data_IF_633294998560
#
_entry.id   IF_633294998560
#
_cell.length_a   1.000
_cell.length_b   1.000
_cell.length_c   1.000
_cell.angle_alpha   90.00
_cell.angle_beta   90.00
_cell.angle_gamma   90.00
#
_symmetry.space_group_name_H-M   'P 1'
#
loop_
_entity.id
_entity.type
_entity.pdbx_description
1 polymer ?
#
# COMPACT_ATOMS: atom_id res chain seq x y z
N UNK A 1 27.09 -23.74 27.73
CA UNK A 1 28.45 -23.38 28.78
C UNK A 1 29.95 -24.30 28.11
N UNK A 2 30.97 -23.74 28.39
CA UNK A 2 31.90 -24.55 27.74
C UNK A 2 32.52 -26.11 28.38
N UNK A 3 32.41 -27.10 28.16
CA UNK A 3 32.51 -28.09 28.46
C UNK A 3 33.74 -28.15 29.73
N UNK A 4 34.90 -27.61 29.75
CA UNK A 4 35.23 -28.02 31.06
C UNK A 4 34.32 -27.31 32.47
N UNK A 5 33.80 -26.13 32.32
CA UNK A 5 32.95 -25.59 33.49
C UNK A 5 31.98 -26.55 33.33
N UNK A 6 31.18 -27.33 32.34
CA UNK A 6 30.09 -28.87 32.71
C UNK A 6 31.05 -29.67 33.46
N UNK A 7 31.84 -30.05 33.03
CA UNK A 7 32.64 -31.24 33.62
C UNK A 7 32.97 -31.06 35.31
N UNK A 8 33.17 -29.35 35.56
CA UNK A 8 33.03 -28.76 36.88
C UNK A 8 32.24 -29.50 37.48
N UNK A 9 31.36 -28.67 37.01
CA UNK A 9 30.04 -28.60 37.98
C UNK A 9 29.13 -30.18 38.18
N UNK A 10 29.51 -31.12 36.99
CA UNK A 10 29.64 -32.47 37.25
C UNK A 10 30.18 -33.12 38.30
N UNK A 11 31.41 -32.73 38.41
CA UNK A 11 32.39 -32.97 39.41
C UNK A 11 31.91 -32.63 40.93
N UNK A 12 31.39 -31.12 40.88
CA UNK A 12 30.59 -30.78 42.33
C UNK A 12 29.64 -31.20 42.68
N UNK A 13 28.89 -32.06 41.73
CA UNK A 13 27.76 -33.35 42.32
C UNK A 13 28.65 -34.22 42.32
N UNK A 14 29.53 -35.08 42.41
CA UNK A 14 30.66 -35.87 43.01
C UNK A 14 30.85 -37.16 41.60
N UNK A 15 30.70 -36.68 40.50
CA UNK A 15 30.44 -36.99 39.60
C UNK A 15 31.95 -37.26 38.75
N UNK A 16 32.83 -38.54 38.71
CA UNK A 16 33.77 -38.19 38.18
C UNK A 16 34.58 -37.95 37.11
N UNK A 17 35.68 -37.00 36.88
CA UNK A 17 36.08 -36.12 35.66
C UNK A 17 35.94 -36.98 34.24
N UNK A 18 35.95 -38.16 34.26
CA UNK A 18 36.26 -39.19 32.80
C UNK A 18 34.88 -39.53 32.65
N UNK A 19 33.57 -39.82 33.90
CA UNK A 19 32.26 -40.00 33.48
C UNK A 19 31.73 -39.13 33.18
N UNK A 20 32.25 -37.73 33.24
CA UNK A 20 31.40 -36.50 33.25
C UNK A 20 31.68 -36.33 31.89
N UNK A 21 32.88 -36.47 30.90
CA UNK A 21 33.44 -35.85 29.63
C UNK A 21 33.05 -37.25 29.09
N UNK A 22 32.74 -38.45 29.43
CA UNK A 22 31.76 -39.45 28.34
C UNK A 22 30.34 -39.09 28.37
N UNK A 23 29.99 -38.87 29.45
CA UNK A 23 28.28 -38.52 29.43
C UNK A 23 27.86 -37.39 28.62
N UNK A 24 28.72 -36.43 28.78
CA UNK A 24 28.92 -35.18 27.96
C UNK A 24 29.18 -34.43 26.32
N UNK A 25 30.27 -35.92 25.66
CA UNK A 25 30.62 -36.01 24.38
C UNK A 25 29.90 -37.40 24.03
N UNK A 26 29.57 -38.35 24.52
CA UNK A 26 28.86 -39.45 24.37
C UNK A 26 27.26 -39.46 24.33
N UNK A 27 26.90 -39.29 25.56
CA UNK A 27 25.62 -39.40 25.53
C UNK A 27 24.45 -38.36 25.71
N UNK A 28 24.90 -37.19 25.89
CA UNK A 28 24.29 -35.97 26.06
C UNK A 28 25.27 -35.43 25.49
N UNK A 29 25.98 -34.74 24.22
CA UNK A 29 26.72 -33.96 23.96
C UNK A 29 26.09 -32.43 24.06
N UNK A 30 26.73 -31.32 24.99
CA UNK A 30 26.71 -29.98 24.65
C UNK A 30 26.34 -29.93 23.42
N UNK A 31 25.55 -29.09 23.04
CA UNK A 31 25.19 -28.23 21.98
C UNK A 31 26.81 -27.30 21.77
N UNK A 32 27.80 -27.35 20.85
CA UNK A 32 28.96 -26.78 20.68
C UNK A 32 28.27 -25.11 20.67
N UNK A 33 28.75 -24.24 21.31
CA UNK A 33 28.17 -22.97 21.10
C UNK A 33 28.60 -22.47 19.78
N UNK A 34 27.91 -22.44 19.13
CA UNK A 34 27.91 -21.77 17.54
C UNK A 34 27.68 -20.33 17.45
N UNK A 35 29.18 -19.81 17.08
CA UNK A 35 28.95 -18.51 17.65
C UNK A 35 28.15 -18.06 16.03
N UNK A 36 27.41 -17.55 16.67
CA UNK A 36 26.19 -16.95 15.49
C UNK A 36 27.29 -15.41 15.63
N UNK A 37 27.69 -15.38 14.12
CA UNK A 37 28.37 -13.70 13.69
C UNK A 37 27.05 -13.39 13.20
N UNK A 38 27.18 -11.63 13.82
CA UNK A 38 25.69 -11.22 13.67
C UNK A 38 25.84 -11.20 12.16
N UNK A 39 24.34 -11.38 11.58
CA UNK A 39 24.22 -11.47 10.27
C UNK A 39 23.70 -10.54 9.82
N UNK A 40 25.20 -10.16 9.22
CA UNK A 40 25.18 -9.12 7.91
C UNK A 40 23.63 -7.96 7.73
N UNK A 41 23.40 -7.42 7.67
CA UNK A 41 22.23 -6.66 7.23
C UNK A 41 22.26 -7.03 5.80
N UNK A 42 21.45 -7.13 5.24
CA UNK A 42 21.63 -7.72 3.50
C UNK A 42 20.89 -6.05 3.18
N UNK A 43 21.03 -6.32 1.52
CA UNK A 43 21.23 -4.87 1.23
C UNK A 43 19.84 -4.57 1.48
N UNK A 44 18.66 -5.29 0.78
CA UNK A 44 17.30 -4.93 0.68
C UNK A 44 17.21 -4.64 2.33
N UNK A 45 17.41 -4.95 3.38
CA UNK A 45 16.92 -4.27 4.46
C UNK A 45 17.57 -2.97 5.02
N UNK A 46 18.59 -2.44 4.31
CA UNK A 46 19.52 -1.36 4.30
C UNK A 46 19.06 -0.53 3.34
N UNK A 47 18.89 -0.77 2.39
CA UNK A 47 17.94 -0.36 1.13
C UNK A 47 16.57 0.41 1.63
N UNK A 48 15.77 -0.79 2.23
CA UNK A 48 14.24 -0.42 2.65
C UNK A 48 14.25 0.59 3.80
N UNK A 49 15.16 0.60 4.76
CA UNK A 49 15.41 2.06 5.52
C UNK A 49 16.05 3.08 5.22
N UNK A 50 17.06 3.12 4.07
CA UNK A 50 17.11 4.25 3.33
C UNK A 50 16.51 4.99 2.66
N UNK A 51 15.37 4.01 1.93
CA UNK A 51 14.23 4.53 1.11
C UNK A 51 12.83 5.28 1.57
N UNK A 52 12.15 4.54 2.69
CA UNK A 52 11.98 5.02 3.61
C UNK A 52 12.21 6.04 4.52
N UNK A 53 13.55 7.18 4.65
CA UNK A 53 13.89 7.99 5.05
C UNK A 53 14.26 7.77 6.76
N UNK A 54 14.69 6.69 6.90
CA UNK A 54 14.70 6.20 8.28
C UNK A 54 16.11 6.27 8.86
N UNK A 55 17.30 6.28 7.72
CA UNK A 55 18.50 6.12 8.32
C UNK A 55 18.99 7.02 6.32
N UNK A 56 20.20 8.40 6.75
CA UNK A 56 20.82 8.81 5.89
C UNK A 56 21.84 8.42 4.84
N UNK A 57 21.68 8.99 3.75
CA UNK A 57 22.74 8.37 3.03
C UNK A 57 23.77 8.05 3.18
N UNK A 58 24.84 8.79 3.48
CA UNK A 58 26.08 8.40 4.56
C UNK A 58 25.76 7.48 5.46
N UNK A 59 25.13 7.33 6.00
CA UNK A 59 24.60 6.06 7.12
C UNK A 59 24.57 4.53 6.35
N UNK A 60 23.89 4.91 5.12
CA UNK A 60 23.45 3.64 4.23
C UNK A 60 24.61 3.60 3.02
N UNK A 61 25.41 4.22 2.77
CA UNK A 61 26.88 4.03 2.48
C UNK A 61 27.24 3.56 3.22
N UNK A 62 27.57 3.72 4.56
CA UNK A 62 28.55 2.86 5.66
C UNK A 62 28.15 1.51 5.75
N UNK A 63 26.95 1.47 5.68
CA UNK A 63 26.51 -0.12 5.93
C UNK A 63 26.28 -1.19 4.78
N UNK A 64 26.66 0.10 3.85
CA UNK A 64 26.83 -1.15 2.27
C UNK A 64 28.63 -1.58 2.59
N UNK A 65 28.69 -0.60 2.54
CA UNK A 65 30.34 -0.63 2.78
C UNK A 65 30.81 -1.87 3.39
N UNK A 66 30.04 -1.76 4.70
CA UNK A 66 30.45 -2.88 6.11
C UNK A 66 29.92 -4.04 5.44
N UNK A 67 28.77 -4.45 4.41
CA UNK A 67 28.64 -5.62 3.74
C UNK A 67 29.10 -6.05 2.79
N UNK A 68 30.55 -5.64 2.69
CA UNK A 68 31.43 -5.77 1.42
C UNK A 68 30.63 -5.62 0.21
N UNK A 69 29.93 -4.27 -0.06
CA UNK A 69 30.38 -3.87 -1.46
C UNK A 69 31.53 -2.94 -1.61
N UNK A 70 31.83 -2.93 -2.98
CA UNK A 70 32.60 -2.27 -3.19
C UNK A 70 32.17 -0.62 -3.92
N UNK A 71 32.72 0.17 -3.95
CA UNK A 71 32.34 2.07 -4.22
C UNK A 71 31.75 2.00 -5.20
N UNK A 72 31.48 0.95 -6.25
CA UNK A 72 30.36 0.75 -7.65
C UNK A 72 29.49 0.30 -7.19
N UNK A 73 29.11 -0.65 -6.35
CA UNK A 73 28.80 -1.17 -5.76
C UNK A 73 27.54 -0.87 -4.99
N UNK A 74 28.15 0.26 -3.77
CA UNK A 74 27.40 0.97 -2.84
C UNK A 74 27.15 1.84 -3.76
N UNK A 75 27.25 2.25 -4.45
CA UNK A 75 26.79 3.87 -5.13
C UNK A 75 25.52 3.50 -6.26
N UNK A 76 25.51 1.95 -7.02
CA UNK A 76 24.43 1.14 -7.56
C UNK A 76 23.50 1.26 -6.74
N UNK A 77 23.70 0.84 -5.18
CA UNK A 77 22.69 0.25 -4.17
C UNK A 77 22.28 1.83 -3.82
N UNK A 78 22.63 2.77 -3.26
CA UNK A 78 22.40 4.05 -3.34
C UNK A 78 21.30 4.57 -4.09
N UNK A 79 21.45 4.49 -5.57
CA UNK A 79 20.95 5.01 -6.69
C UNK A 79 19.71 4.32 -6.64
N UNK A 80 19.57 2.71 -6.77
CA UNK A 80 18.32 1.74 -6.47
C UNK A 80 17.35 2.15 -5.51
N UNK A 81 17.93 2.47 -4.20
CA UNK A 81 16.98 2.57 -2.84
C UNK A 81 16.87 3.93 -2.81
N UNK A 82 17.68 5.05 -3.03
CA UNK A 82 17.42 6.55 -3.26
C UNK A 82 15.98 6.62 -3.06
N UNK A 83 15.45 7.46 -1.39
CA UNK A 83 14.26 8.07 -1.28
C UNK A 83 13.78 8.75 -2.48
N UNK A 84 12.58 8.27 -3.34
CA UNK A 84 11.82 8.93 -3.94
C UNK A 84 11.57 10.21 -3.37
N UNK A 85 12.33 11.12 -4.11
CA UNK A 85 11.49 12.60 -3.54
C UNK A 85 9.75 12.27 -3.57
N UNK A 86 9.32 13.23 -2.91
CA UNK A 86 7.54 12.89 -2.85
C UNK A 86 7.71 13.82 -3.91
N UNK A 87 7.23 13.10 -5.06
CA UNK A 87 6.67 13.99 -6.33
C UNK A 87 5.52 14.37 -5.41
N UNK A 88 4.72 14.95 -4.83
CA UNK A 88 3.85 15.12 -4.74
C UNK A 88 3.02 14.97 -6.49
N UNK A 89 2.52 13.84 -6.70
CA UNK A 89 1.60 13.55 -8.08
C UNK A 89 1.67 14.58 -8.49
N UNK A 90 2.05 15.13 -9.51
CA UNK A 90 1.54 16.43 -10.27
C UNK A 90 -0.07 15.63 -10.43
N UNK A 91 -0.87 16.25 -10.02
CA UNK A 91 -2.43 15.63 -10.24
C UNK A 91 -2.37 15.16 -11.47
N UNK A 92 -2.43 13.77 -11.57
CA UNK A 92 -2.03 13.63 -12.79
C UNK A 92 -3.68 13.90 -14.00
N UNK A 93 -3.34 14.76 -14.44
CA UNK A 93 -4.85 15.16 -15.25
C UNK A 93 -5.61 13.86 -15.08
N UNK A 94 -6.53 13.75 -14.52
CA UNK A 94 -7.04 12.22 -14.72
C UNK A 94 -7.78 12.24 -16.46
N UNK A 95 -7.22 11.24 -16.88
CA UNK A 95 -8.16 10.73 -18.42
C UNK A 95 -9.25 11.27 -18.13
N UNK A 96 -10.14 10.69 -19.36
CA UNK A 96 -11.52 11.21 -19.10
C UNK A 96 -12.12 10.48 -19.00
N UNK A 97 -11.42 8.92 -18.91
CA UNK A 97 -11.97 7.23 -18.94
C UNK A 97 -11.39 7.11 -17.34
N UNK A 98 -10.76 7.57 -16.50
CA UNK A 98 -10.22 7.36 -14.98
C UNK A 98 -11.54 8.81 -14.40
N UNK A 99 -11.49 9.72 -14.91
CA UNK A 99 -12.62 10.62 -14.00
C UNK A 99 -14.11 9.86 -13.98
N UNK A 100 -14.37 9.24 -15.48
CA UNK A 100 -15.68 8.41 -15.02
C UNK A 100 -15.85 7.16 -14.70
N UNK A 101 -14.64 6.47 -14.53
CA UNK A 101 -14.86 5.90 -13.65
C UNK A 101 -14.57 6.16 -12.31
N UNK A 102 -14.08 7.02 -11.46
CA UNK A 102 -14.09 7.37 -10.66
C UNK A 102 -15.83 8.25 -10.28
N UNK A 103 -16.61 8.22 -11.05
CA UNK A 103 -17.73 8.60 -10.93
C UNK A 103 -18.67 7.77 -10.83
N UNK A 104 -17.91 6.57 -11.76
CA UNK A 104 -18.52 5.37 -11.80
C UNK A 104 -18.63 4.88 -10.70
N UNK A 105 -17.45 4.65 -10.10
CA UNK A 105 -17.40 4.18 -8.80
C UNK A 105 -18.03 5.31 -7.13
N UNK A 106 -18.68 6.31 -7.11
CA UNK A 106 -19.15 7.19 -6.44
C UNK A 106 -17.65 8.02 -5.50
N UNK A 107 -16.37 7.45 -6.19
CA UNK A 107 -15.47 8.23 -5.23
C UNK A 107 -15.70 10.07 -5.23
N UNK A 108 -16.16 10.42 -6.74
CA UNK A 108 -16.17 11.66 -6.76
C UNK A 108 -17.92 12.03 -6.87
N UNK A 109 -18.21 13.17 -6.72
CA UNK A 109 -19.63 13.68 -7.36
C UNK A 109 -19.49 14.26 -8.15
N UNK A 110 -20.85 14.29 -9.51
CA UNK A 110 -20.69 14.32 -10.73
C UNK A 110 -20.43 15.52 -11.24
N UNK A 111 -20.67 16.79 -10.57
CA UNK A 111 -20.27 17.82 -10.78
C UNK A 111 -18.68 18.08 -10.76
N UNK A 112 -17.94 17.29 -9.91
CA UNK A 112 -16.58 17.16 -9.67
C UNK A 112 -15.91 16.16 -10.75
N UNK A 113 -16.99 14.82 -11.46
CA UNK A 113 -16.86 14.75 -12.34
C UNK A 113 -16.48 15.07 -13.71
N UNK A 114 -17.73 15.68 -14.15
CA UNK A 114 -17.95 16.32 -14.98
C UNK A 114 -16.75 17.76 -15.26
N UNK A 115 -16.29 18.20 -14.21
CA UNK A 115 -15.71 19.44 -14.42
C UNK A 115 -14.04 19.29 -14.62
N UNK A 116 -13.82 17.83 -14.65
CA UNK A 116 -12.75 17.28 -15.02
C UNK A 116 -13.13 16.54 -16.11
N UNK A 117 -14.05 15.70 -16.78
CA UNK A 117 -14.01 15.54 -17.82
C UNK A 117 -14.14 16.39 -18.63
N UNK A 118 -15.13 17.79 -18.59
CA UNK A 118 -15.55 18.71 -19.74
C UNK A 118 -14.37 19.19 -20.71
N UNK A 119 -13.04 19.66 -20.17
CA UNK A 119 -11.72 20.69 -20.90
C UNK A 119 -11.51 19.32 -22.31
N UNK A 120 -11.64 18.32 -21.69
CA UNK A 120 -11.17 17.30 -22.75
C UNK A 120 -12.10 17.27 -24.20
N UNK A 121 -13.10 17.86 -24.36
CA UNK A 121 -13.95 17.74 -25.62
C UNK A 121 -14.51 19.28 -25.90
N UNK A 122 -15.03 19.09 -27.35
CA UNK A 122 -14.92 20.36 -28.10
C UNK A 122 -16.28 20.65 -27.53
N UNK A 123 -16.78 20.17 -27.03
CA UNK A 123 -18.67 20.66 -26.70
C UNK A 123 -19.04 20.16 -25.19
N UNK A 124 -19.97 20.03 -24.67
CA UNK A 124 -20.64 20.25 -23.11
C UNK A 124 -21.29 18.94 -24.12
N UNK A 125 -21.95 18.78 -25.21
CA UNK A 125 -22.49 17.46 -25.75
C UNK A 125 -21.78 16.38 -25.56
N UNK A 126 -20.63 16.76 -25.84
CA UNK A 126 -19.38 15.82 -26.04
C UNK A 126 -19.50 15.20 -24.88
N UNK A 127 -18.94 15.95 -24.15
CA UNK A 127 -18.24 15.44 -22.95
C UNK A 127 -19.63 14.87 -21.65
N UNK A 128 -21.00 15.23 -22.05
CA UNK A 128 -22.23 14.34 -21.68
C UNK A 128 -22.29 12.99 -22.19
N UNK A 129 -22.29 13.24 -23.79
CA UNK A 129 -22.52 11.67 -24.08
C UNK A 129 -21.34 10.52 -23.86
N UNK A 130 -20.12 11.13 -24.00
CA UNK A 130 -19.09 10.13 -23.51
C UNK A 130 -18.91 9.63 -21.49
N UNK A 131 -19.62 10.59 -20.85
CA UNK A 131 -20.09 10.05 -19.77
C UNK A 131 -21.43 8.97 -19.69
N UNK A 132 -22.13 9.21 -20.52
CA UNK A 132 -23.37 7.99 -20.81
C UNK A 132 -22.80 6.84 -21.27
N UNK A 133 -21.80 6.99 -22.02
CA UNK A 133 -21.49 5.59 -22.71
C UNK A 133 -20.41 5.06 -21.53
N UNK A 134 -19.78 5.73 -20.68
CA UNK A 134 -18.82 5.36 -19.86
C UNK A 134 -19.42 4.90 -18.20
N UNK A 135 -20.32 5.49 -18.10
CA UNK A 135 -20.84 5.11 -16.80
C UNK A 135 -22.18 4.95 -17.23
N UNK A 136 -22.17 3.35 -16.71
CA UNK A 136 -23.53 2.54 -16.86
C UNK A 136 -24.61 2.81 -16.20
N UNK A 137 -25.25 3.35 -16.12
CA UNK A 137 -26.46 3.97 -15.23
C UNK A 137 -26.84 5.09 -15.20
N UNK A 138 -27.85 5.66 -15.97
CA UNK A 138 -28.64 7.16 -15.78
C UNK A 138 -28.67 7.16 -14.27
N UNK A 139 -27.64 8.11 -13.61
CA UNK A 139 -27.61 8.96 -12.54
C UNK A 139 -29.14 9.27 -12.11
N UNK A 140 -29.30 9.46 -10.89
CA UNK A 140 -29.33 9.01 -9.75
C UNK A 140 -29.64 7.93 -8.88
N UNK A 141 -28.88 7.04 -8.28
CA UNK A 141 -29.20 5.84 -7.29
C UNK A 141 -29.79 6.37 -6.17
N UNK A 142 -28.89 7.54 -5.61
CA UNK A 142 -28.68 8.68 -4.37
C UNK A 142 -30.50 9.35 -4.00
N UNK A 143 -30.84 10.18 -4.82
CA UNK A 143 -32.12 10.42 -4.76
C UNK A 143 -33.45 9.11 -4.87
N UNK A 144 -33.25 8.72 -5.33
CA UNK A 144 -34.13 7.31 -5.38
C UNK A 144 -33.87 6.61 -3.83
N UNK A 145 -32.45 6.71 -3.58
CA UNK A 145 -32.31 5.97 -1.74
C UNK A 145 -33.01 6.62 -0.78
N UNK A 146 -32.81 8.08 -1.17
CA UNK A 146 -33.52 9.29 -0.30
C UNK A 146 -34.56 9.05 -0.14
N UNK A 147 -35.37 9.32 -1.42
CA UNK A 147 -37.06 9.20 -1.13
C UNK A 147 -37.61 7.86 -0.72
N UNK A 148 -37.00 6.42 -0.99
CA UNK A 148 -37.18 5.31 -0.36
C UNK A 148 -36.85 5.38 0.89
N UNK A 149 -36.12 6.52 1.77
CA UNK A 149 -35.57 6.63 3.39
C UNK A 149 -36.66 7.73 3.56
N UNK A 150 -37.38 7.83 2.78
CA UNK A 150 -38.31 9.45 3.16
C UNK A 150 -37.59 10.71 3.69
N UNK A 151 -36.50 10.57 2.86
CA UNK A 151 -35.52 12.10 3.54
C UNK A 151 -35.49 13.07 2.31
N UNK A 152 -36.24 12.67 0.89
CA UNK A 152 -37.11 13.63 -0.34
C UNK A 152 -38.06 12.88 -0.03
N UNK A 153 -39.33 13.86 -0.69
CA UNK A 153 -40.81 13.67 -0.68
C UNK A 153 -40.35 13.46 -2.88
N UNK A 154 -41.05 13.28 -3.38
CA UNK A 154 -42.11 12.99 -4.99
C UNK A 154 -41.48 13.81 -5.56
N UNK A 155 -41.89 14.93 -5.10
CA UNK A 155 -41.84 16.41 -5.82
C UNK A 155 -39.98 17.08 -5.58
N UNK A 156 -39.61 16.79 -4.51
CA UNK A 156 -37.81 17.03 -4.75
C UNK A 156 -37.29 16.20 -5.44
N UNK A 157 -37.18 15.07 -5.24
CA UNK A 157 -36.89 13.90 -6.08
C UNK A 157 -37.08 14.51 -7.46
N UNK A 158 -38.02 14.44 -8.08
CA UNK A 158 -38.53 14.52 -9.40
C UNK A 158 -37.72 16.19 -10.04
N UNK A 159 -37.68 17.42 -9.29
CA UNK A 159 -37.10 18.23 -9.30
C UNK A 159 -34.98 18.15 -9.18
N UNK A 160 -35.05 17.50 -8.66
CA UNK A 160 -33.77 17.07 -8.59
C UNK A 160 -32.97 15.68 -10.23
N UNK A 161 -34.16 15.29 -10.15
CA UNK A 161 -33.99 14.34 -11.36
C UNK A 161 -34.64 14.55 -12.36
N UNK A 162 -35.49 15.63 -12.78
CA UNK A 162 -35.77 16.49 -14.30
C UNK A 162 -34.80 16.88 -14.73
N UNK A 163 -33.00 17.36 -14.79
CA UNK A 163 -32.33 18.10 -15.62
C UNK A 163 -31.55 16.68 -16.37
N UNK A 164 -31.81 15.17 -15.82
CA UNK A 164 -31.14 14.30 -15.93
C UNK A 164 -31.75 13.54 -16.97
N UNK A 165 -33.10 13.90 -17.40
CA UNK A 165 -33.90 13.11 -18.27
C UNK A 165 -34.34 14.27 -19.42
N UNK A 166 -34.81 13.33 -20.82
CA UNK A 166 -35.03 14.50 -21.60
C UNK A 166 -36.40 14.92 -21.23
N UNK A 167 -36.95 14.56 -20.56
CA UNK A 167 -38.83 14.97 -20.30
C UNK A 167 -38.95 14.66 -18.63
N UNK A 168 -39.75 15.56 -17.77
CA UNK A 168 -40.48 15.35 -16.34
C UNK A 168 -40.97 14.10 -16.81
N UNK A 169 -41.72 13.61 -17.75
CA UNK A 169 -42.62 12.31 -17.98
C UNK A 169 -41.74 11.50 -18.03
N UNK A 170 -40.38 11.48 -18.15
CA UNK A 170 -39.21 10.19 -18.49
C UNK A 170 -38.75 10.55 -17.08
N UNK A 171 -38.48 11.08 -16.11
CA UNK A 171 -38.17 11.29 -14.83
C UNK A 171 -38.91 10.76 -13.96
N UNK A 172 -40.37 10.97 -14.03
CA UNK A 172 -41.13 10.30 -13.27
C UNK A 172 -41.30 8.65 -13.30
N UNK A 173 -41.20 8.30 -14.38
CA UNK A 173 -41.15 6.93 -15.01
C UNK A 173 -39.96 6.25 -14.42
N UNK A 174 -38.63 6.81 -14.07
CA UNK A 174 -37.66 6.24 -13.34
C UNK A 174 -38.23 6.20 -12.07
N UNK A 175 -38.20 7.59 -11.71
CA UNK A 175 -38.77 7.24 -10.10
C UNK A 175 -39.33 6.23 -9.39
N UNK A 176 -40.69 6.30 -10.84
CA UNK A 176 -41.72 4.89 -10.12
C UNK A 176 -43.11 6.02 -9.49
N UNK A 177 -43.03 6.96 -10.00
CA UNK A 177 -44.03 8.13 -9.42
C UNK A 177 -45.38 8.14 -10.46
#
# INVERSE_FOLDING_TARGET
IPLPEAIDRMGRLRIRTEDAELLLTGLYPLPVPVVVEPKALSAALIGGLYRKGRIEAEEAYGLFAAADYDEEGVSYLELYYRPELDVVPVARELRPSEAARLLQTHVVTFDEGYARVRPEFVSDDEAMLFLHLYVPGRLPPETRAALRAGVLNAAEALDEAAPFFESVDAARAYLGA
#
